data_IF_053852323335
#
_entry.id   IF_053852323335
#
_cell.length_a   1.000
_cell.length_b   1.000
_cell.length_c   1.000
_cell.angle_alpha   90.00
_cell.angle_beta   90.00
_cell.angle_gamma   90.00
#
_symmetry.space_group_name_H-M   'P 1'
#
loop_
_entity.id
_entity.type
_entity.pdbx_description
1 polymer ?
#
# COMPACT_ATOMS: atom_id res chain seq x y z
N UNK A 1 37.84 30.16 -4.24
CA UNK A 1 37.29 28.69 -3.98
C UNK A 1 38.32 28.15 -3.10
N UNK A 2 37.86 28.27 -2.01
CA UNK A 2 39.44 27.39 -0.77
C UNK A 2 38.93 26.06 -1.35
N UNK A 3 40.14 25.42 -0.70
CA UNK A 3 40.19 23.92 -0.70
C UNK A 3 39.22 23.02 0.17
N UNK A 4 38.75 24.00 1.21
CA UNK A 4 38.07 23.21 2.38
C UNK A 4 36.66 23.44 1.52
N UNK A 5 36.41 24.27 0.83
CA UNK A 5 34.94 24.30 0.17
C UNK A 5 35.04 23.41 -0.83
N UNK A 6 35.85 23.27 -1.69
CA UNK A 6 36.40 21.91 -2.96
C UNK A 6 35.90 21.00 -2.16
N UNK A 7 36.55 20.27 -1.10
CA UNK A 7 36.17 19.36 -0.41
C UNK A 7 34.95 18.72 0.66
N UNK A 8 34.21 19.88 0.83
CA UNK A 8 32.96 19.74 1.45
C UNK A 8 32.07 19.55 -0.04
N UNK A 9 31.89 20.61 -1.58
CA UNK A 9 31.27 19.80 -2.40
C UNK A 9 32.01 18.65 -2.62
N UNK A 10 32.42 18.15 -2.85
CA UNK A 10 32.86 16.72 -3.23
C UNK A 10 32.17 15.42 -2.45
N UNK A 11 32.91 16.02 -1.10
CA UNK A 11 31.63 14.98 0.10
C UNK A 11 30.25 15.12 -0.24
N UNK A 12 29.69 16.42 -0.62
CA UNK A 12 28.16 16.61 -1.19
C UNK A 12 27.68 16.02 -1.62
N UNK A 13 28.58 15.88 -3.10
CA UNK A 13 28.17 15.11 -4.61
C UNK A 13 28.54 13.64 -4.50
N UNK A 14 29.59 13.02 -3.50
CA UNK A 14 29.46 11.82 -2.99
C UNK A 14 28.79 11.17 -2.52
N UNK A 15 27.88 11.90 -1.07
CA UNK A 15 26.91 11.63 -0.35
C UNK A 15 25.35 11.45 -1.70
N UNK A 16 25.23 12.09 -2.45
CA UNK A 16 24.39 12.31 -3.61
C UNK A 16 24.30 11.12 -4.50
N UNK A 17 25.92 10.41 -5.26
CA UNK A 17 25.91 9.88 -5.86
C UNK A 17 25.36 8.72 -5.17
N UNK A 18 25.74 8.31 -3.99
CA UNK A 18 24.98 6.91 -2.87
C UNK A 18 23.91 6.86 -3.08
N UNK A 19 23.09 8.28 -2.99
CA UNK A 19 21.63 8.00 -2.87
C UNK A 19 20.86 8.18 -4.03
N UNK A 20 21.11 7.89 -5.41
CA UNK A 20 21.15 7.43 -6.34
C UNK A 20 21.12 6.41 -6.80
N UNK A 21 22.49 5.83 -6.64
CA UNK A 21 23.03 4.52 -6.71
C UNK A 21 21.93 3.53 -5.94
N UNK A 22 21.63 3.57 -4.93
CA UNK A 22 20.63 2.96 -3.83
C UNK A 22 19.27 3.16 -4.38
N UNK A 23 18.64 3.98 -4.97
CA UNK A 23 17.53 4.29 -5.98
C UNK A 23 17.59 3.62 -7.50
N UNK A 24 18.96 3.14 -7.53
CA UNK A 24 18.73 2.80 -8.84
C UNK A 24 19.10 1.49 -8.26
N UNK A 25 19.69 0.27 -7.55
CA UNK A 25 19.55 -0.72 -6.87
C UNK A 25 18.04 -1.35 -7.01
N UNK A 26 17.07 -0.08 -5.88
CA UNK A 26 15.64 -0.36 -6.04
C UNK A 26 14.93 -0.79 -6.88
N UNK A 27 15.45 -0.06 -8.19
CA UNK A 27 15.12 -0.60 -9.85
C UNK A 27 15.15 -1.44 -10.19
N UNK A 28 16.53 -1.96 -10.22
CA UNK A 28 17.12 -3.10 -10.94
C UNK A 28 17.11 -4.31 -10.09
N UNK A 29 16.57 -4.63 -9.37
CA UNK A 29 16.27 -6.01 -7.96
C UNK A 29 14.78 -6.15 -8.44
N UNK A 30 14.67 -7.20 -9.99
CA UNK A 30 13.76 -8.25 -10.26
C UNK A 30 12.49 -7.23 -11.04
N UNK A 31 12.49 -7.62 -11.89
CA UNK A 31 11.27 -7.38 -12.59
C UNK A 31 10.91 -6.23 -13.41
N UNK A 32 9.62 -5.82 -14.42
CA UNK A 32 9.43 -4.96 -14.81
C UNK A 32 8.25 -3.96 -14.18
N UNK A 33 8.94 -3.11 -13.75
CA UNK A 33 7.59 -2.10 -12.79
C UNK A 33 7.34 -1.32 -13.02
N UNK A 34 5.87 -0.76 -12.91
CA UNK A 34 5.04 -0.20 -13.11
C UNK A 34 5.52 1.26 -11.93
N UNK A 35 5.51 2.37 -12.91
CA UNK A 35 5.72 3.53 -11.65
C UNK A 35 4.72 4.58 -12.64
N UNK A 36 4.26 4.97 -11.33
CA UNK A 36 2.68 5.68 -11.55
C UNK A 36 2.53 6.88 -10.52
N UNK A 37 2.36 8.40 -10.95
CA UNK A 37 2.03 9.20 -9.80
C UNK A 37 0.85 8.74 -9.01
N UNK A 38 1.31 8.80 -7.05
CA UNK A 38 0.42 8.14 -6.55
C UNK A 38 0.75 6.67 -5.64
N UNK A 39 1.81 5.91 -6.57
CA UNK A 39 1.82 4.61 -5.97
C UNK A 39 2.34 4.32 -4.54
N UNK A 40 3.34 5.16 -4.23
CA UNK A 40 3.58 5.58 -2.44
C UNK A 40 2.53 5.75 -1.91
N UNK A 41 1.34 6.50 -2.20
CA UNK A 41 0.27 6.87 -1.51
C UNK A 41 -0.93 5.69 -1.46
N UNK A 42 -0.91 5.05 -2.31
CA UNK A 42 -1.52 4.03 -2.87
C UNK A 42 -1.26 2.76 -1.80
N UNK A 43 0.21 2.48 -1.89
CA UNK A 43 0.90 1.34 -1.08
C UNK A 43 0.46 1.71 0.84
N UNK A 44 0.37 3.31 1.24
CA UNK A 44 -0.05 3.77 2.34
C UNK A 44 -0.53 4.22 3.07
N UNK A 45 -1.77 3.48 1.85
CA UNK A 45 -3.80 3.33 2.28
C UNK A 45 -3.80 2.18 2.52
N UNK A 46 -3.41 1.47 1.82
CA UNK A 46 -3.38 -0.21 1.48
C UNK A 46 -3.09 -0.46 3.68
N UNK A 47 -1.89 -0.40 3.30
CA UNK A 47 -1.31 -0.54 4.58
C UNK A 47 -2.08 -0.05 5.83
N UNK A 48 -2.86 0.96 5.77
CA UNK A 48 -3.52 1.71 6.59
C UNK A 48 -5.07 0.81 7.04
N UNK A 49 -5.49 0.23 5.95
CA UNK A 49 -6.65 -0.22 6.19
C UNK A 49 -6.89 -1.58 7.03
N UNK A 50 -7.79 -1.60 8.30
CA UNK A 50 -7.82 -2.60 9.07
C UNK A 50 -9.54 -3.12 9.11
N UNK A 51 -9.25 -4.58 9.29
CA UNK A 51 -10.71 -4.79 8.84
C UNK A 51 -11.61 -4.37 10.15
N UNK A 52 -12.88 -4.37 10.11
CA UNK A 52 -14.11 -3.86 10.72
C UNK A 52 -15.04 -5.03 10.90
N UNK A 53 -15.51 -4.86 12.21
CA UNK A 53 -16.61 -5.83 12.28
C UNK A 53 -17.88 -5.99 11.71
N UNK A 54 -18.05 -6.76 11.17
CA UNK A 54 -19.56 -6.29 10.27
C UNK A 54 -21.05 -6.72 11.24
N UNK A 55 -22.21 -5.62 10.59
CA UNK A 55 -23.16 -6.27 11.40
C UNK A 55 -24.19 -6.54 10.25
N UNK A 56 -24.76 -7.60 10.50
CA UNK A 56 -25.95 -8.08 9.82
C UNK A 56 -27.18 -7.26 10.12
N UNK A 57 -28.39 -7.57 9.19
CA UNK A 57 -29.16 -6.64 9.20
C UNK A 57 -30.13 -7.41 8.85
N UNK A 58 -30.83 -8.00 9.94
CA UNK A 58 -31.84 -9.37 9.57
C UNK A 58 -33.13 -9.01 8.95
N UNK A 59 -33.43 -8.15 8.79
CA UNK A 59 -34.78 -7.44 7.60
C UNK A 59 -34.47 -7.48 6.82
N UNK A 60 -33.01 -7.31 6.33
CA UNK A 60 -32.54 -7.55 4.91
C UNK A 60 -32.30 -8.71 4.47
N UNK A 61 -31.95 -9.84 5.49
CA UNK A 61 -31.08 -11.09 4.98
C UNK A 61 -32.68 -12.02 5.08
N UNK A 62 -32.54 -12.84 3.59
CA UNK A 62 -33.50 -14.05 3.81
C UNK A 62 -33.46 -15.45 3.46
N UNK A 63 -34.23 -16.19 3.97
CA UNK A 63 -34.10 -17.64 3.75
C UNK A 63 -32.99 -18.25 5.30
N UNK A 64 -32.56 -19.63 5.86
CA UNK A 64 -32.36 -20.15 6.49
C UNK A 64 -30.46 -19.63 6.72
N UNK A 65 -30.09 -19.81 7.64
CA UNK A 65 -28.43 -19.83 8.00
C UNK A 65 -27.67 -20.26 6.59
N UNK A 66 -27.63 -21.42 6.34
CA UNK A 66 -27.25 -22.09 5.40
C UNK A 66 -27.66 -21.59 3.45
N UNK A 67 -28.71 -20.87 3.93
CA UNK A 67 -28.81 -19.63 2.23
C UNK A 67 -28.54 -18.71 2.65
N UNK A 68 -28.44 -18.26 3.49
CA UNK A 68 -28.30 -16.33 3.68
C UNK A 68 -26.20 -16.42 3.90
N UNK A 69 -25.41 -17.38 3.71
CA UNK A 69 -24.05 -17.89 3.53
C UNK A 69 -23.70 -17.85 2.44
N UNK A 70 -24.79 -17.93 1.47
CA UNK A 70 -24.34 -18.47 -0.17
C UNK A 70 -24.03 -17.01 -0.63
N UNK A 71 -24.93 -16.08 -0.28
CA UNK A 71 -24.51 -14.56 -0.91
C UNK A 71 -24.45 -13.54 -0.11
N UNK A 72 -23.44 -12.76 -0.14
CA UNK A 72 -23.18 -11.49 1.12
C UNK A 72 -23.18 -10.34 0.18
N UNK A 73 -24.25 -9.32 0.52
CA UNK A 73 -23.93 -7.90 -0.13
C UNK A 73 -23.45 -7.09 1.33
N UNK A 74 -22.23 -6.22 1.26
CA UNK A 74 -21.48 -5.10 2.24
C UNK A 74 -22.21 -4.04 1.81
N UNK A 75 -22.39 -3.14 2.11
CA UNK A 75 -22.64 -1.73 2.66
C UNK A 75 -21.42 -0.79 2.71
N UNK A 76 -20.91 -0.05 1.96
CA UNK A 76 -19.58 1.11 2.23
C UNK A 76 -18.64 1.11 1.50
N UNK A 77 -17.19 1.21 1.87
CA UNK A 77 -16.12 1.38 1.38
C UNK A 77 -15.72 0.02 0.60
N UNK A 78 -15.32 -0.60 -0.39
CA UNK A 78 -15.12 -1.79 -0.92
C UNK A 78 -13.83 -1.76 -0.32
N UNK A 79 -12.68 -0.86 -0.03
CA UNK A 79 -11.65 -1.08 0.07
C UNK A 79 -11.19 -1.70 1.88
N UNK A 80 -12.03 -1.18 2.31
CA UNK A 80 -12.24 -1.55 4.26
C UNK A 80 -12.89 -3.09 3.71
N UNK A 81 -14.12 -3.16 3.17
CA UNK A 81 -14.94 -4.57 2.99
C UNK A 81 -14.10 -5.64 2.46
N UNK A 82 -13.02 -5.23 1.22
CA UNK A 82 -11.79 -6.78 0.75
C UNK A 82 -11.14 -6.48 2.25
N UNK A 83 -10.65 -5.68 2.99
CA UNK A 83 -9.74 -6.07 3.80
C UNK A 83 -10.00 -7.02 5.00
N UNK A 84 -11.69 -6.93 5.59
CA UNK A 84 -12.02 -7.50 6.39
C UNK A 84 -12.83 -8.50 6.16
N UNK A 85 -12.94 -9.48 4.20
CA UNK A 85 -13.04 -10.44 4.83
C UNK A 85 -11.89 -11.08 4.03
N UNK A 86 -10.60 -10.38 4.00
CA UNK A 86 -9.22 -11.58 3.60
C UNK A 86 -8.82 -11.94 4.86
N UNK A 87 -9.30 -11.20 6.21
CA UNK A 87 -8.69 -11.85 7.35
C UNK A 87 -9.24 -13.06 7.61
N UNK A 88 -10.62 -13.54 7.08
CA UNK A 88 -11.50 -14.46 7.69
C UNK A 88 -10.94 -15.94 6.58
N UNK A 89 -10.48 -16.25 6.14
CA UNK A 89 -9.46 -16.76 5.36
C UNK A 89 -8.26 -17.28 5.40
#
# INVERSE_FOLDING_TARGET
>A
MNQKEKDQQIHSLQTKIRELEQKLEDYSQGGIKILFSGKANAQRVARKVKPRTLREIPELSLGSEEQKSKNLVIEGDNLLAMATLYQYH
#
